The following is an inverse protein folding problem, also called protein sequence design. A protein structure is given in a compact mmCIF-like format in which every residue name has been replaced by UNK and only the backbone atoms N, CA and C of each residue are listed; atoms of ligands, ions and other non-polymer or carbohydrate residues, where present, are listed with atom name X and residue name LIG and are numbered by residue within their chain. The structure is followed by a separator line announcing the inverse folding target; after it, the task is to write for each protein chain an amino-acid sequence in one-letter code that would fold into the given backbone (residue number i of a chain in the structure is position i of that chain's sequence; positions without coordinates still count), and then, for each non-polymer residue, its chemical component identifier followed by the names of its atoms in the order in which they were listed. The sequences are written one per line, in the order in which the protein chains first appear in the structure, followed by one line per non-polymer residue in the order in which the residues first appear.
data_IF_716442489770
#
_entry.id   IF_716442489770
#
_cell.length_a   1.000
_cell.length_b   1.000
_cell.length_c   1.000
_cell.angle_alpha   90.00
_cell.angle_beta   90.00
_cell.angle_gamma   90.00
#
_symmetry.space_group_name_H-M   'P 1'
#
loop_
_entity.id
_entity.type
_entity.pdbx_description
1 polymer ?
#
# COMPACT_ATOMS: atom_id res chain seq x y z
N UNK A 1 10.77 1.03 2.60
CA UNK A 1 9.41 0.52 2.33
C UNK A 1 9.42 0.48 0.82
N UNK A 2 8.71 -0.80 0.75
CA UNK A 2 8.54 -0.90 -0.67
C UNK A 2 6.54 -1.12 -0.64
N UNK A 3 6.06 -0.30 -1.66
CA UNK A 3 4.55 -0.39 -1.71
C UNK A 3 4.40 -0.68 -3.04
N UNK A 4 3.32 -1.55 -3.50
CA UNK A 4 2.86 -2.17 -4.35
C UNK A 4 1.51 -1.19 -4.36
N UNK A 5 1.09 -0.54 -5.33
CA UNK A 5 -0.34 -0.01 -5.72
C UNK A 5 -0.59 -0.76 -6.61
N UNK A 6 -2.10 -0.95 -6.23
CA UNK A 6 -3.01 -1.19 -7.32
C UNK A 6 -4.13 -0.30 -7.34
N UNK A 7 -4.36 0.72 -8.75
CA UNK A 7 -5.83 1.14 -9.14
C UNK A 7 -6.94 0.40 -8.98
N UNK A 8 -7.93 0.45 -8.00
CA UNK A 8 -8.63 -0.49 -8.25
C UNK A 8 -10.32 0.71 -8.48
N UNK A 9 -11.08 -0.42 -8.44
CA UNK A 9 -12.53 0.23 -8.58
C UNK A 9 -13.26 -0.17 -7.22
N UNK A 10 -13.08 -1.10 -6.46
CA UNK A 10 -13.31 -1.36 -5.16
C UNK A 10 -12.09 -2.40 -4.77
N UNK A 11 -11.80 -2.59 -3.40
CA UNK A 11 -11.52 -3.42 -2.99
C UNK A 11 -11.59 -3.89 -1.73
N UNK A 12 -11.64 -5.05 -1.03
CA UNK A 12 -11.59 -5.48 0.49
C UNK A 12 -10.91 -6.49 1.09
N UNK A 13 -11.03 -6.41 2.64
CA UNK A 13 -9.76 -7.70 3.28
C UNK A 13 -10.91 -8.55 3.92
N UNK A 14 -10.78 -9.51 4.33
CA UNK A 14 -11.63 -10.56 5.00
C UNK A 14 -10.50 -11.52 5.80
N UNK A 15 -11.22 -11.31 7.00
CA UNK A 15 -10.48 -12.18 7.66
C UNK A 15 -11.70 -13.79 8.52
N UNK A 16 -10.90 -14.80 8.48
CA UNK A 16 -12.49 -15.43 9.11
C UNK A 16 -13.53 -15.71 8.15
N UNK A 17 -13.92 -15.14 7.15
CA UNK A 17 -15.09 -14.39 5.99
C UNK A 17 -15.99 -13.57 6.45
N UNK A 18 -15.14 -12.56 7.43
CA UNK A 18 -15.67 -11.32 7.36
C UNK A 18 -15.02 -10.08 6.98
N UNK A 19 -15.54 -9.00 6.55
CA UNK A 19 -15.08 -8.07 5.79
C UNK A 19 -14.64 -6.93 6.92
N UNK A 20 -13.28 -6.79 7.07
CA UNK A 20 -12.17 -6.02 7.85
C UNK A 20 -11.94 -4.70 7.72
N UNK A 21 -11.94 -4.62 6.27
CA UNK A 21 -11.18 -3.11 5.25
C UNK A 21 -11.30 -2.99 4.32
N UNK A 22 -12.14 -1.51 3.89
CA UNK A 22 -12.91 -1.69 2.21
C UNK A 22 -12.43 -0.34 1.69
N UNK A 23 -11.94 -0.64 -0.04
CA UNK A 23 -12.11 0.95 -0.44
C UNK A 23 -12.70 1.09 -1.45
N UNK A 24 -13.87 2.14 -2.12
CA UNK A 24 -14.50 2.08 -3.35
C UNK A 24 -12.85 2.60 -4.35
N UNK A 25 -13.43 3.12 -5.02
CA UNK A 25 -12.50 3.59 -6.12
C UNK A 25 -10.97 4.70 -5.97
N UNK A 26 -10.26 4.12 -6.14
CA UNK A 26 -8.87 4.53 -5.15
C UNK A 26 -8.11 3.60 -5.46
N UNK A 27 -7.11 3.07 -4.27
CA UNK A 27 -5.54 2.45 -4.55
C UNK A 27 -6.07 1.11 -2.97
N UNK A 28 -5.69 -0.04 -3.36
CA UNK A 28 -5.11 -1.06 -2.52
C UNK A 28 -3.74 -1.08 -2.62
N UNK A 29 -3.11 -0.90 -1.53
CA UNK A 29 -2.10 -0.92 -1.19
C UNK A 29 -1.53 -2.30 -0.57
N UNK A 30 -0.34 -2.97 -1.13
CA UNK A 30 0.70 -4.02 -0.27
C UNK A 30 1.91 -3.15 0.32
N UNK A 31 2.20 -3.09 1.68
CA UNK A 31 3.53 -2.55 2.22
C UNK A 31 4.37 -3.02 2.69
N UNK A 32 5.56 -3.29 1.68
CA UNK A 32 6.76 -4.15 3.17
C UNK A 32 7.07 -2.88 3.75
N UNK A 33 7.71 -3.19 5.13
CA UNK A 33 8.99 -2.67 5.91
C UNK A 33 10.08 -3.79 5.94
N UNK A 34 11.62 -2.59 5.00
CA UNK A 34 12.56 -3.00 4.81
C UNK A 34 13.05 -2.90 6.77
N UNK A 35 14.23 -3.94 6.43
CA UNK A 35 14.99 -3.60 7.82
C UNK A 35 16.20 -2.25 7.76
N UNK A 36 15.55 -1.58 9.20
CA UNK A 36 16.60 -0.30 8.91
C UNK A 36 15.49 0.83 8.68
N UNK A 37 14.16 0.52 8.40
CA UNK A 37 13.22 1.79 7.93
C UNK A 37 13.06 2.72 9.17
N UNK A 38 12.74 3.94 9.03
CA UNK A 38 12.08 4.87 9.49
C UNK A 38 11.39 5.61 9.31
N UNK A 39 10.99 6.45 10.62
CA UNK A 39 9.35 7.02 10.04
C UNK A 39 9.35 8.25 8.93
N UNK A 40 11.20 8.81 8.65
CA UNK A 40 11.30 9.49 7.55
C UNK A 40 11.43 8.97 6.46
N UNK A 41 11.58 7.90 6.32
CA UNK A 41 11.33 6.85 4.79
C UNK A 41 10.18 6.31 4.78
N UNK A 42 8.87 6.63 5.69
CA UNK A 42 7.31 6.50 5.54
C UNK A 42 6.71 7.67 5.25
N UNK A 43 7.12 9.23 5.84
CA UNK A 43 7.06 10.02 5.18
C UNK A 43 6.95 10.60 3.99
N UNK A 44 8.13 9.77 3.07
CA UNK A 44 8.41 10.37 2.05
C UNK A 44 7.42 9.68 0.94
N UNK A 45 6.92 8.34 1.28
CA UNK A 45 5.82 7.53 0.49
C UNK A 45 4.65 7.81 0.99
N UNK A 46 3.78 8.45 1.92
CA UNK A 46 2.81 9.10 2.39
C UNK A 46 2.51 10.51 1.36
N UNK A 47 3.78 11.29 1.61
CA UNK A 47 4.01 12.38 0.80
C UNK A 47 3.73 12.17 -0.91
N UNK A 48 3.97 11.22 -1.18
CA UNK A 48 4.13 10.36 -2.72
C UNK A 48 2.77 9.95 -3.40
N UNK A 49 2.33 8.72 -2.63
CA UNK A 49 1.35 8.06 -2.90
C UNK A 49 -0.21 8.85 -3.70
N UNK A 50 -0.72 9.27 -2.08
CA UNK A 50 -2.08 10.19 -3.25
C UNK A 50 -1.89 11.11 -3.74
N UNK A 51 -0.65 11.71 -4.04
CA UNK A 51 -0.24 12.72 -5.45
C UNK A 51 0.19 12.22 -6.09
N UNK A 52 0.32 10.85 -6.57
CA UNK A 52 0.35 10.08 -7.91
C UNK A 52 -0.87 10.44 -9.08
N UNK A 53 -0.49 10.71 -10.50
CA UNK A 53 -1.38 10.86 -11.34
C UNK A 53 -1.61 10.11 -11.99
N UNK A 54 -2.17 9.32 -11.50
CA UNK A 54 -2.54 7.65 -12.21
C UNK A 54 -4.01 7.36 -12.50
N UNK A 55 -4.85 8.83 -12.74
CA UNK A 55 -6.18 8.43 -12.82
C UNK A 55 -6.30 8.74 -13.58
N UNK A 56 -7.53 8.70 -14.43
CA UNK A 56 -8.01 9.81 -16.15
C UNK A 56 -8.48 10.34 -15.83
N UNK A 57 -8.01 11.98 -16.39
CA UNK A 57 -8.76 13.37 -16.47
C UNK A 57 -10.11 13.17 -17.71
N UNK A 58 -10.65 14.12 -17.76
CA UNK A 58 -11.57 14.18 -19.19
C UNK A 58 -11.16 13.83 -20.49
N UNK A 59 -9.84 13.85 -20.73
CA UNK A 59 -9.49 13.82 -22.09
C UNK A 59 -8.64 12.37 -21.75
N UNK A 60 -9.12 11.03 -20.97
CA UNK A 60 -8.82 10.30 -20.52
C UNK A 60 -7.01 9.86 -20.81
N UNK A 61 -6.24 11.09 -20.24
CA UNK A 61 -4.89 10.71 -19.84
C UNK A 61 -4.87 10.90 -18.03
N UNK A 62 -3.44 9.41 -17.83
CA UNK A 62 -3.40 9.97 -16.44
C UNK A 62 -2.84 11.12 -16.15
N UNK A 63 -3.49 11.79 -15.44
CA UNK A 63 -3.33 13.43 -14.81
C UNK A 63 -3.94 13.65 -13.47
N UNK A 64 -4.99 12.80 -12.80
CA UNK A 64 -5.65 13.30 -11.69
C UNK A 64 -5.20 12.03 -10.55
N UNK A 65 -4.67 12.89 -9.50
CA UNK A 65 -4.45 12.12 -7.87
C UNK A 65 -5.28 11.41 -7.62
N UNK A 66 -5.12 10.76 -6.58
CA UNK A 66 -6.08 9.99 -5.33
C UNK A 66 -7.07 11.33 -4.68
N UNK A 67 -6.34 12.07 -4.49
CA UNK A 67 -6.91 13.75 -4.02
C UNK A 67 -7.77 13.83 -4.41
N UNK A 68 -7.18 14.53 -6.31
CA UNK A 68 -8.30 15.13 -7.07
C UNK A 68 -9.91 14.11 -7.06
N UNK A 69 -9.25 13.08 -7.44
CA UNK A 69 -10.98 12.35 -7.50
C UNK A 69 -11.48 12.09 -6.20
N UNK A 70 -11.29 12.50 -4.78
CA UNK A 70 -12.01 11.67 -3.86
C UNK A 70 -11.84 10.25 -3.75
N UNK A 71 -10.79 9.54 -3.51
CA UNK A 71 -10.67 8.46 -4.07
C UNK A 71 -10.46 7.86 -2.09
N UNK A 72 -10.45 6.97 -2.11
CA UNK A 72 -10.27 5.72 -0.92
C UNK A 72 -9.00 5.01 -1.14
N UNK A 73 -8.35 4.47 0.24
CA UNK A 73 -6.81 3.78 0.23
C UNK A 73 -7.19 2.38 1.05
N UNK A 74 -7.15 1.11 0.55
CA UNK A 74 -7.03 -0.07 1.23
C UNK A 74 -5.61 -0.33 1.54
N UNK A 75 -5.24 -0.37 2.92
CA UNK A 75 -3.91 -0.53 2.92
C UNK A 75 -3.53 -1.93 4.04
N UNK A 76 -2.69 -2.67 3.20
CA UNK A 76 -2.53 -4.21 3.76
C UNK A 76 -0.97 -4.69 3.93
N UNK A 77 -0.69 -4.91 5.23
CA UNK A 77 0.71 -5.20 5.61
C UNK A 77 0.94 -6.24 4.62
N UNK A 78 2.68 -6.50 3.92
CA UNK A 78 2.74 -7.37 3.39
C UNK A 78 4.29 -7.38 2.90
N UNK A 79 4.82 -8.37 4.19
CA UNK A 79 5.92 -8.67 4.26
C UNK A 79 6.67 -9.38 3.39
N UNK A 80 6.13 -10.29 3.31
CA UNK A 80 6.49 -11.15 1.79
C UNK A 80 7.02 -10.24 0.54
N UNK A 81 6.64 -9.02 0.47
CA UNK A 81 7.66 -7.84 -0.56
C UNK A 81 9.36 -7.47 -0.23
N UNK A 82 9.36 -7.81 0.80
CA UNK A 82 10.91 -8.01 1.34
C UNK A 82 11.52 -9.45 1.10
N UNK A 83 11.14 -10.20 0.19
CA UNK A 83 12.04 -11.30 -0.35
C UNK A 83 13.24 -11.63 -1.19
N UNK A 84 14.09 -11.90 -0.87
CA UNK A 84 15.21 -12.12 -1.63
C UNK A 84 15.24 -13.73 -2.07
N UNK A 85 14.69 -13.65 -3.18
CA UNK A 85 14.35 -15.06 -4.19
C UNK A 85 15.70 -15.23 -5.00
N UNK A 86 16.58 -14.67 -5.17
CA UNK A 86 17.81 -14.71 -5.32
C UNK A 86 18.58 -16.06 -5.55
N UNK A 87 18.39 -17.01 -4.94
CA UNK A 87 19.04 -18.13 -4.38
C UNK A 87 18.00 -19.44 -4.03
N UNK A 88 17.86 -20.41 -4.77
CA UNK A 88 17.17 -21.37 -4.96
C UNK A 88 15.88 -21.47 -4.69
N UNK A 89 14.57 -21.72 -4.39
CA UNK A 89 13.41 -21.95 -4.30
C UNK A 89 12.63 -21.49 -3.66
N UNK A 90 13.27 -21.20 -1.93
CA UNK A 90 12.94 -20.89 -0.79
C UNK A 90 12.81 -19.32 -0.68
N UNK A 91 12.12 -18.39 -0.70
CA UNK A 91 12.27 -16.68 -0.32
C UNK A 91 12.96 -16.70 0.82
N UNK A 92 14.04 -16.10 1.13
CA UNK A 92 14.61 -15.70 2.59
C UNK A 92 14.13 -13.99 2.34
N UNK A 93 13.44 -13.79 3.94
CA UNK A 93 12.84 -12.47 4.08
C UNK A 93 13.95 -11.73 5.75
N UNK A 94 14.92 -12.01 5.25
CA UNK A 94 15.86 -11.70 6.33
C UNK A 94 16.35 -9.70 6.01
N UNK A 95 16.22 -9.60 5.14
CA UNK A 95 15.68 -8.30 4.99
C UNK A 95 14.37 -7.32 5.06
N UNK A 96 13.40 -8.05 5.78
CA UNK A 96 12.17 -7.98 6.24
C UNK A 96 12.57 -7.50 7.76
N UNK A 97 12.17 -5.79 8.38
CA UNK A 97 11.99 -5.43 9.34
C UNK A 97 11.11 -6.50 10.24
N UNK A 98 12.05 -6.32 11.85
CA UNK A 98 11.40 -7.55 12.57
C UNK A 98 9.73 -7.35 13.07
N UNK A 99 9.01 -8.04 13.38
CA UNK A 99 7.05 -7.59 13.11
C UNK A 99 7.13 -6.78 13.99
N UNK A 100 7.35 -6.81 15.23
CA UNK A 100 7.13 -5.01 16.12
C UNK A 100 7.49 -3.72 15.29
N UNK A 101 8.50 -4.00 15.06
CA UNK A 101 9.06 -2.29 14.02
C UNK A 101 8.54 -2.80 12.89
N UNK A 102 8.16 -3.42 12.05
CA UNK A 102 7.31 -3.26 10.92
C UNK A 102 5.90 -2.72 11.24
N UNK A 103 5.10 -3.47 12.34
CA UNK A 103 3.67 -2.86 12.49
C UNK A 103 3.64 -1.87 13.48
N UNK A 104 4.58 -0.88 13.69
CA UNK A 104 5.28 0.43 14.59
C UNK A 104 4.65 1.38 13.17
N UNK A 105 6.01 0.78 12.46
CA UNK A 105 5.99 1.85 11.00
C UNK A 105 4.63 1.48 10.13
N UNK A 106 4.13 0.56 10.05
CA UNK A 106 2.89 0.48 9.45
C UNK A 106 1.58 1.50 9.93
N UNK A 107 1.49 1.00 10.98
CA UNK A 107 0.36 2.05 11.83
C UNK A 107 1.00 3.30 11.50
N UNK A 108 2.19 3.51 11.85
CA UNK A 108 2.45 4.85 11.41
C UNK A 108 2.08 5.55 9.95
N UNK A 109 2.18 4.95 9.43
CA UNK A 109 2.21 5.15 7.60
C UNK A 109 1.03 5.56 7.82
N UNK A 110 -0.05 4.79 7.81
CA UNK A 110 -1.45 4.33 7.62
C UNK A 110 -2.01 5.69 8.36
N UNK A 111 -1.55 6.61 9.88
CA UNK A 111 -2.07 7.63 10.31
C UNK A 111 -1.46 8.80 9.65
N UNK A 112 -0.57 8.85 9.09
CA UNK A 112 0.16 9.50 8.13
C UNK A 112 -0.95 10.21 7.25
N UNK A 113 -0.97 8.92 6.13
CA UNK A 113 -2.27 9.00 5.32
C UNK A 113 -3.51 9.10 5.24
N UNK A 114 -4.23 8.56 6.49
CA UNK A 114 -5.38 9.30 6.84
C UNK A 114 -5.50 10.62 7.22
N UNK A 115 -4.08 11.38 7.73
CA UNK A 115 -4.04 13.22 7.85
C UNK A 115 -3.44 13.91 6.34
N UNK A 116 -3.61 12.77 5.63
CA UNK A 116 -2.96 13.43 4.25
C UNK A 116 -4.13 14.00 3.55
N UNK A 117 -5.67 14.01 3.61
CA UNK A 117 -6.99 14.73 2.82
C UNK A 117 -7.45 13.25 2.40
N UNK A 118 -6.62 11.82 2.21
CA UNK A 118 -7.78 11.15 1.59
C UNK A 118 -8.77 11.24 2.05
N UNK A 119 -9.89 10.67 1.36
CA UNK A 119 -11.42 10.84 2.04
C UNK A 119 -11.42 9.49 2.93
N UNK A 120 -11.09 8.56 2.64
CA UNK A 120 -11.18 7.26 3.64
C UNK A 120 -9.71 6.12 3.92
N UNK A 121 -8.96 6.05 4.43
CA UNK A 121 -7.71 4.91 4.78
C UNK A 121 -8.38 4.07 5.56
N UNK A 122 -8.67 2.75 5.11
CA UNK A 122 -8.87 1.47 5.89
C UNK A 122 -8.03 0.66 5.57
N UNK A 123 -7.97 -0.46 6.50
CA UNK A 123 -6.84 -1.40 6.39
C UNK A 123 -7.14 -3.17 6.68
N UNK A 124 -6.07 -3.96 6.85
CA UNK A 124 -6.21 -5.06 7.33
C UNK A 124 -5.92 -5.16 8.58
N UNK A 125 -5.31 -6.14 9.29
CA UNK A 125 -4.92 -6.56 9.97
C UNK A 125 -3.58 -7.31 10.62
N UNK A 126 -2.56 -6.65 10.91
CA UNK A 126 -0.96 -7.32 11.19
C UNK A 126 -1.02 -8.19 11.43
N UNK A 127 -0.09 -9.58 10.34
CA UNK A 127 -0.31 -10.75 10.74
C UNK A 127 -0.91 -11.52 10.68
N UNK A 128 -2.15 -11.35 10.50
CA UNK A 128 -3.68 -12.19 10.35
C UNK A 128 -3.44 -12.50 8.76
N UNK A 129 -4.31 -14.11 8.97
CA UNK A 129 -4.11 -14.60 7.31
C UNK A 129 -5.52 -14.07 6.97
N UNK A 130 -5.91 -13.00 5.95
CA UNK A 130 -6.60 -12.56 4.82
C UNK A 130 -6.41 -12.76 3.52
N UNK A 131 -7.77 -12.55 3.04
CA UNK A 131 -8.58 -12.60 1.88
C UNK A 131 -8.82 -11.75 1.22
N UNK A 132 -7.61 -11.20 0.65
CA UNK A 132 -8.14 -9.75 0.06
C UNK A 132 -8.63 -9.96 -1.77
N UNK A 133 -9.80 -9.24 -1.60
CA UNK A 133 -10.24 -8.94 -3.19
C UNK A 133 -10.14 -7.75 -3.52
N UNK A 134 -9.65 -7.68 -4.70
CA UNK A 134 -9.74 -6.43 -5.63
C UNK A 134 -10.13 -6.31 -6.98
N UNK A 135 -10.62 -5.67 -7.76
CA UNK A 135 -10.75 -5.05 -8.95
C UNK A 135 -9.83 -3.98 -9.69
N UNK A 136 -8.52 -4.85 -10.27
CA UNK A 136 -7.58 -3.44 -11.06
C UNK A 136 -8.46 -3.17 -12.06
N UNK A 137 -8.22 -1.60 -11.62
CA UNK A 137 -8.94 -0.87 -13.08
C UNK A 137 -7.67 -0.48 -14.01
N UNK A 138 -7.60 -1.19 -14.78
CA UNK A 138 -7.07 -0.54 -16.31
C UNK A 138 -6.03 -1.73 -16.75
N UNK A 139 -5.52 -2.72 -16.24
CA UNK A 139 -5.11 -2.65 -14.79
C UNK A 139 -3.65 -1.47 -15.32
N UNK A 140 -3.44 -1.18 -13.67
CA UNK A 140 -2.96 -0.13 -13.67
C UNK A 140 -2.00 -0.55 -11.93
N UNK A 141 -0.69 -0.81 -12.01
CA UNK A 141 0.32 -1.10 -10.97
C UNK A 141 1.35 -0.31 -10.83
N UNK A 142 1.51 -0.12 -9.75
CA UNK A 142 2.77 1.28 -9.64
C UNK A 142 3.28 0.47 -8.18
N UNK A 143 4.67 0.42 -8.43
CA UNK A 143 5.84 -0.36 -7.32
C UNK A 143 6.50 1.10 -7.06
N UNK A 144 6.45 1.14 -5.81
CA UNK A 144 7.35 2.56 -5.35
C UNK A 144 8.42 1.59 -4.01
N UNK A 145 9.58 1.98 -4.08
CA UNK A 145 10.57 1.42 -3.25
C UNK A 145 11.29 2.58 -2.73
N UNK A 146 11.54 2.82 -1.44
CA UNK A 146 11.75 3.96 -0.97
C UNK A 146 13.29 4.39 -1.18
N UNK A 147 13.96 2.96 -1.26
CA UNK A 147 15.47 3.04 -1.69
C UNK A 147 16.11 3.96 -3.23
N UNK A 148 14.44 4.11 -4.08
CA UNK A 148 14.90 4.96 -5.11
C UNK A 148 14.26 5.78 -4.99
N UNK A 149 13.70 6.75 -4.10
CA UNK A 149 13.16 7.62 -3.82
C UNK A 149 14.18 9.01 -3.71
N UNK A 150 14.03 10.46 -4.02
CA UNK A 150 14.74 11.17 -3.81
C UNK A 150 14.20 12.11 -3.19
#
# INVERSE_FOLDING_TARGET
MKAVIQRVKYSNVKIDGEIVGKCENGFMILLGVWQGDTKAVADKLVKKIPNLRIFEDENGKMNLSCLDIGGEILVISQFTLCADCSHGRRPSFTNSAPPDEANSLYEYFVSELKNSGVKSVQTGRFGADMQVELVNDGPVTIILDSKELH
#
